data_IF_211311011392
#
_entry.id   IF_211311011392
#
_cell.length_a   1.000
_cell.length_b   1.000
_cell.length_c   1.000
_cell.angle_alpha   90.00
_cell.angle_beta   90.00
_cell.angle_gamma   90.00
#
_symmetry.space_group_name_H-M   'P 1'
#
loop_
_entity.id
_entity.type
_entity.pdbx_description
1 polymer ?
#
# COMPACT_ATOMS: atom_id res chain seq x y z
N UNK A 1 28.61 -6.13 -3.03
CA UNK A 1 30.15 -6.73 -3.48
C UNK A 1 31.46 -5.73 -3.62
N UNK A 2 31.40 -4.50 -4.08
CA UNK A 2 32.11 -3.54 -3.99
C UNK A 2 32.83 -3.05 -3.02
N UNK A 3 32.34 -2.70 -1.53
CA UNK A 3 32.49 -2.26 -0.41
C UNK A 3 33.83 -3.69 0.01
N UNK A 4 32.26 -5.03 -0.04
CA UNK A 4 33.71 -6.05 0.64
C UNK A 4 35.20 -6.28 -0.34
N UNK A 5 35.06 -6.05 -1.62
CA UNK A 5 37.01 -5.74 -1.97
C UNK A 5 37.29 -5.14 -1.71
N UNK A 6 36.78 -3.78 -1.43
CA UNK A 6 37.68 -2.49 -1.28
C UNK A 6 38.51 -2.49 0.19
N UNK A 7 37.37 -3.28 1.24
CA UNK A 7 37.76 -3.49 2.58
C UNK A 7 39.01 -4.94 2.67
N UNK A 8 39.18 -5.84 1.83
CA UNK A 8 39.57 -6.95 1.58
C UNK A 8 41.34 -6.89 0.83
N UNK A 9 41.28 -5.44 -0.25
CA UNK A 9 42.16 -5.08 -1.13
C UNK A 9 43.19 -3.81 -0.16
N UNK A 10 42.34 -2.96 1.27
CA UNK A 10 43.43 -1.87 1.83
C UNK A 10 44.19 -2.50 3.20
N UNK A 11 43.64 -3.53 3.78
CA UNK A 11 45.34 -3.75 4.40
C UNK A 11 46.48 -4.80 3.91
N UNK A 12 46.63 -5.14 2.81
CA UNK A 12 47.05 -5.44 1.45
C UNK A 12 48.41 -4.34 1.01
N UNK A 13 47.45 -3.44 0.89
CA UNK A 13 47.74 -2.34 0.31
C UNK A 13 48.88 -1.28 1.26
N UNK A 14 48.07 -1.06 2.77
CA UNK A 14 49.26 -0.95 3.78
C UNK A 14 50.53 -1.61 4.24
N UNK A 15 50.36 -3.01 4.29
CA UNK A 15 51.27 -4.07 4.21
C UNK A 15 52.15 -4.14 3.37
N UNK A 16 52.12 -3.57 1.88
CA UNK A 16 52.89 -3.46 0.57
C UNK A 16 53.79 -2.31 0.87
N UNK A 17 53.01 -1.02 1.25
CA UNK A 17 53.24 0.85 1.81
C UNK A 17 54.14 0.40 2.73
N UNK A 18 53.74 -0.27 3.50
CA UNK A 18 54.42 0.08 5.08
C UNK A 18 55.85 -1.00 4.93
N UNK A 19 55.79 -1.98 4.19
CA UNK A 19 57.01 -2.90 4.11
C UNK A 19 57.91 -2.64 3.25
N UNK A 20 57.61 -1.61 1.74
CA UNK A 20 58.11 -0.87 1.12
C UNK A 20 59.17 -0.01 2.00
N UNK A 21 58.30 0.93 2.94
CA UNK A 21 58.98 2.07 3.64
C UNK A 21 59.68 2.16 4.28
N UNK A 22 59.79 0.23 5.50
CA UNK A 22 60.36 0.09 6.05
C UNK A 22 62.18 -0.55 5.34
N UNK A 23 61.82 -1.00 4.58
CA UNK A 23 62.89 -1.33 3.50
C UNK A 23 64.10 -0.27 3.21
N UNK A 24 63.00 0.63 2.65
CA UNK A 24 63.59 2.23 2.68
C UNK A 24 64.52 2.90 3.67
N UNK A 25 64.44 2.50 4.70
CA UNK A 25 64.44 3.02 6.38
C UNK A 25 63.92 4.64 6.64
N UNK A 26 62.46 4.45 6.13
CA UNK A 26 62.33 5.91 6.31
C UNK A 26 61.85 5.87 8.26
N UNK A 27 62.44 6.98 8.54
CA UNK A 27 61.90 7.04 10.22
C UNK A 27 61.11 7.33 10.36
N UNK A 28 60.09 6.50 11.41
CA UNK A 28 59.18 7.15 12.19
C UNK A 28 58.59 6.04 12.21
N UNK A 29 58.08 4.58 11.15
CA UNK A 29 57.77 3.92 11.20
C UNK A 29 57.82 2.43 11.94
N UNK A 30 57.18 2.15 12.66
CA UNK A 30 57.45 0.51 13.69
C UNK A 30 56.28 0.02 13.26
N UNK A 31 56.66 -1.36 13.74
CA UNK A 31 55.61 -2.22 13.39
C UNK A 31 54.42 -2.21 14.05
N UNK A 32 54.87 -1.58 15.30
CA UNK A 32 53.41 -1.13 15.94
C UNK A 32 52.30 -0.42 15.97
N UNK A 33 52.85 0.45 14.90
CA UNK A 33 52.08 1.52 13.53
C UNK A 33 51.05 1.16 12.83
N UNK A 34 51.80 -0.12 12.25
CA UNK A 34 50.96 -0.69 10.85
C UNK A 34 50.10 -1.61 11.89
N UNK A 35 50.20 -2.32 12.93
CA UNK A 35 49.37 -3.10 13.90
C UNK A 35 48.21 -1.65 14.25
N UNK A 36 48.61 -1.21 14.72
CA UNK A 36 47.44 0.06 15.01
C UNK A 36 46.81 0.69 14.13
N UNK A 37 47.59 0.95 12.82
CA UNK A 37 46.64 1.43 11.65
C UNK A 37 45.84 0.53 11.69
N UNK A 38 46.24 -0.75 11.42
CA UNK A 38 45.12 -1.82 10.36
C UNK A 38 44.03 -2.08 11.30
N UNK A 39 44.22 -1.70 12.62
CA UNK A 39 43.21 -2.11 13.75
C UNK A 39 42.16 -0.93 13.77
N UNK A 40 42.51 0.24 13.85
CA UNK A 40 42.03 1.47 13.50
C UNK A 40 41.01 1.48 12.06
N UNK A 41 41.86 1.52 11.39
CA UNK A 41 41.12 1.28 9.95
C UNK A 41 39.71 0.09 9.89
N UNK A 42 40.24 -1.09 10.67
CA UNK A 42 38.89 -2.00 11.05
C UNK A 42 37.40 -1.61 11.42
N UNK A 43 38.17 -1.23 12.75
CA UNK A 43 37.38 0.06 13.37
C UNK A 43 36.40 1.25 12.81
N UNK A 44 37.08 2.01 12.01
CA UNK A 44 36.44 3.16 11.39
C UNK A 44 35.41 2.28 10.05
N UNK A 45 35.64 1.27 9.46
CA UNK A 45 35.39 0.61 8.53
C UNK A 45 33.94 -0.26 8.70
N UNK A 46 33.93 -0.65 10.10
CA UNK A 46 32.48 -0.71 10.03
C UNK A 46 31.26 -0.12 10.77
N UNK A 47 31.48 1.05 10.86
CA UNK A 47 30.34 2.08 11.13
C UNK A 47 30.14 2.57 9.83
N UNK A 48 30.68 2.85 8.76
CA UNK A 48 30.67 3.21 7.41
C UNK A 48 30.11 2.57 6.57
N UNK A 49 30.05 0.95 6.70
CA UNK A 49 29.60 0.29 6.07
C UNK A 49 28.25 0.19 6.50
N UNK A 50 27.64 0.41 7.70
CA UNK A 50 26.30 0.39 8.58
C UNK A 50 25.52 1.48 7.93
N UNK A 51 26.07 2.62 7.64
CA UNK A 51 25.57 3.93 7.01
C UNK A 51 25.07 3.79 6.16
N UNK A 52 25.89 3.19 5.00
CA UNK A 52 25.62 2.38 3.86
C UNK A 52 24.42 1.70 3.84
N UNK A 53 24.08 1.13 4.81
CA UNK A 53 22.58 0.01 4.55
C UNK A 53 21.57 1.34 5.20
N UNK A 54 22.04 1.83 6.23
CA UNK A 54 20.72 2.93 6.77
C UNK A 54 20.43 3.36 5.49
N UNK A 55 20.25 3.95 4.20
CA UNK A 55 20.14 4.43 3.49
C UNK A 55 18.95 3.55 2.97
N UNK A 56 19.31 2.29 2.73
CA UNK A 56 17.99 1.55 2.53
C UNK A 56 16.92 1.08 3.13
N UNK A 57 17.29 1.41 4.40
CA UNK A 57 16.35 0.85 5.70
C UNK A 57 15.60 2.08 5.41
N UNK A 58 16.17 3.26 5.35
CA UNK A 58 15.48 4.45 5.47
C UNK A 58 14.07 4.74 4.22
N UNK A 59 14.91 4.66 2.70
CA UNK A 59 13.61 3.76 1.61
C UNK A 59 12.74 3.16 1.81
N UNK A 60 12.98 1.93 2.15
CA UNK A 60 12.26 1.03 2.68
C UNK A 60 11.14 1.72 3.81
N UNK A 61 11.41 2.14 4.35
CA UNK A 61 10.67 2.48 5.41
C UNK A 61 9.61 3.56 4.69
N UNK A 62 10.64 4.99 4.47
CA UNK A 62 9.03 5.88 3.16
C UNK A 62 8.14 5.33 2.49
N UNK A 63 8.64 3.86 1.77
CA UNK A 63 7.61 3.73 1.03
C UNK A 63 6.70 2.96 1.67
N UNK A 64 7.16 2.59 2.56
CA UNK A 64 6.24 1.68 3.98
C UNK A 64 5.09 2.80 4.09
N UNK A 65 5.41 3.98 4.58
CA UNK A 65 4.40 5.09 5.31
C UNK A 65 3.78 5.35 4.54
N UNK A 66 4.65 5.93 2.82
CA UNK A 66 3.38 5.91 1.67
C UNK A 66 2.21 5.23 2.00
N UNK A 67 2.41 3.97 1.69
CA UNK A 67 1.26 3.07 1.70
C UNK A 67 0.27 3.16 3.00
N UNK A 68 1.26 3.46 4.39
CA UNK A 68 0.31 3.32 5.36
C UNK A 68 -0.99 4.63 5.37
N UNK A 69 -0.41 5.52 4.73
CA UNK A 69 -0.91 7.19 4.47
C UNK A 69 -2.12 7.19 3.42
N UNK A 70 -1.64 6.02 2.15
CA UNK A 70 -2.50 5.78 1.20
C UNK A 70 -3.65 5.53 2.43
N UNK A 71 -3.32 4.36 2.86
CA UNK A 71 -4.72 3.19 3.50
C UNK A 71 -5.52 4.07 4.81
N UNK A 72 -4.87 4.91 5.35
CA UNK A 72 -5.45 6.07 6.55
C UNK A 72 -6.43 6.92 5.68
N UNK A 73 -5.86 7.56 4.49
CA UNK A 73 -6.78 8.49 3.36
C UNK A 73 -7.55 7.63 2.65
N UNK A 74 -7.78 6.82 2.87
CA UNK A 74 -8.80 6.20 2.06
C UNK A 74 -10.05 6.74 2.55
N UNK A 75 -11.23 7.60 1.57
CA UNK A 75 -12.47 7.91 1.72
C UNK A 75 -13.30 6.78 2.56
N UNK A 76 -14.26 7.42 3.48
CA UNK A 76 -15.13 6.65 4.07
C UNK A 76 -16.09 6.59 3.14
N UNK A 77 -17.03 5.88 2.37
CA UNK A 77 -17.61 5.53 1.60
C UNK A 77 -19.21 5.73 1.53
N UNK A 78 -19.73 6.07 3.19
CA UNK A 78 -21.16 6.50 4.00
C UNK A 78 -20.70 7.03 5.00
N UNK A 79 -20.76 8.58 4.52
CA UNK A 79 -20.90 9.38 5.53
C UNK A 79 -22.23 10.39 5.44
N UNK A 80 -22.60 10.77 6.91
CA UNK A 80 -23.30 11.57 7.15
C UNK A 80 -23.51 12.74 6.79
N UNK A 81 -24.43 13.02 6.04
CA UNK A 81 -24.28 14.69 5.61
C UNK A 81 -24.62 15.38 6.61
N UNK A 82 -24.05 17.19 6.61
CA UNK A 82 -23.45 17.65 7.48
C UNK A 82 -25.53 17.84 8.06
N UNK A 83 -25.19 17.66 9.37
CA UNK A 83 -26.67 18.64 9.75
C UNK A 83 -27.72 17.02 9.68
N UNK A 84 -26.78 15.77 10.12
CA UNK A 84 -28.02 14.51 9.99
C UNK A 84 -28.45 14.55 10.99
N UNK A 85 -29.67 14.36 11.27
CA UNK A 85 -30.20 14.69 12.57
C UNK A 85 -30.15 12.99 13.83
N UNK A 86 -30.07 12.79 14.71
CA UNK A 86 -29.88 12.13 15.71
C UNK A 86 -31.19 11.07 15.82
N UNK A 87 -31.89 9.98 15.72
CA UNK A 87 -32.95 9.75 15.35
C UNK A 87 -32.72 8.85 17.15
N UNK A 88 -34.01 9.33 18.19
CA UNK A 88 -33.71 8.88 19.16
C UNK A 88 -35.18 7.64 19.13
N UNK A 89 -34.24 6.13 19.47
CA UNK A 89 -35.13 5.00 19.18
C UNK A 89 -36.99 4.85 19.30
N UNK A 90 -37.43 5.80 20.65
CA UNK A 90 -38.30 6.40 20.93
C UNK A 90 -39.83 7.02 19.87
N UNK A 91 -38.70 7.84 18.65
CA UNK A 91 -39.82 8.29 18.09
C UNK A 91 -39.80 7.88 16.28
N UNK A 92 -38.88 6.62 16.70
CA UNK A 92 -39.11 5.99 15.08
C UNK A 92 -40.07 4.69 15.31
N UNK A 93 -41.42 5.17 14.34
CA UNK A 93 -42.34 4.04 14.35
C UNK A 93 -42.15 2.70 13.39
N UNK A 94 -40.63 2.47 12.77
CA UNK A 94 -40.92 1.40 12.20
C UNK A 94 -41.50 1.20 10.81
N UNK A 95 -41.85 2.60 10.08
CA UNK A 95 -42.15 2.48 8.73
C UNK A 95 -40.73 2.42 7.68
N UNK A 96 -40.88 1.43 7.16
CA UNK A 96 -40.09 1.67 6.02
C UNK A 96 -40.66 1.73 4.62
N UNK A 97 -40.27 2.93 3.64
CA UNK A 97 -40.47 3.13 2.25
C UNK A 97 -39.10 3.13 1.15
N UNK A 98 -39.48 2.30 0.53
CA UNK A 98 -38.62 2.26 -0.91
C UNK A 98 -39.41 3.05 -1.66
N UNK A 99 -38.58 3.90 -2.39
CA UNK A 99 -38.96 4.91 -3.19
C UNK A 99 -38.05 4.73 -4.27
N UNK A 100 -38.70 4.07 -5.61
CA UNK A 100 -37.93 4.64 -7.17
C UNK A 100 -36.29 3.86 -7.07
N UNK A 101 -35.75 3.26 -6.14
CA UNK A 101 -34.90 3.02 -5.64
C UNK A 101 -33.94 1.90 -6.66
N UNK A 102 -32.83 2.45 -7.63
CA UNK A 102 -32.18 1.74 -8.49
C UNK A 102 -30.45 1.75 -7.47
N UNK A 103 -30.23 0.61 -7.76
CA UNK A 103 -28.47 0.22 -6.87
C UNK A 103 -27.92 -0.44 -7.95
N UNK A 104 -26.83 -0.06 -8.07
CA UNK A 104 -25.55 -1.54 -8.89
C UNK A 104 -24.21 -1.24 -7.82
N UNK A 105 -23.73 -2.72 -7.81
CA UNK A 105 -22.90 -2.37 -6.78
C UNK A 105 -21.65 -2.05 -7.96
N UNK A 106 -20.98 -1.27 -7.16
CA UNK A 106 -19.39 -0.75 -7.19
C UNK A 106 -18.93 -2.00 -7.49
N UNK A 107 -18.37 -2.79 -8.41
CA UNK A 107 -17.04 -3.14 -8.74
C UNK A 107 -16.32 -2.52 -8.58
N UNK A 108 -14.75 -2.91 -7.47
CA UNK A 108 -14.03 -2.55 -7.42
C UNK A 108 -12.85 -2.63 -8.49
N UNK A 109 -13.64 -2.07 -9.67
CA UNK A 109 -12.46 -2.34 -10.85
C UNK A 109 -10.81 -2.02 -10.18
N UNK A 110 -9.83 -2.48 -10.13
CA UNK A 110 -8.54 -2.52 -11.32
C UNK A 110 -8.51 -1.13 -11.63
N UNK A 111 -9.29 0.13 -11.67
CA UNK A 111 -8.96 1.28 -11.64
C UNK A 111 -7.74 2.00 -11.02
N UNK A 112 -7.57 1.85 -9.79
CA UNK A 112 -6.58 1.84 -8.60
C UNK A 112 -5.16 1.70 -9.56
N UNK A 113 -5.22 0.61 -9.58
CA UNK A 113 -4.07 -0.05 -10.54
C UNK A 113 -4.01 0.28 -11.87
N UNK A 114 -4.54 0.62 -12.86
CA UNK A 114 -4.55 1.61 -14.00
C UNK A 114 -3.98 2.87 -13.82
N UNK A 115 -4.79 3.78 -12.79
CA UNK A 115 -4.42 5.00 -12.59
C UNK A 115 -2.67 5.14 -12.34
N UNK A 116 -2.08 4.04 -11.53
CA UNK A 116 -1.13 4.29 -11.42
C UNK A 116 -0.04 3.49 -12.21
N UNK A 117 -0.77 2.84 -12.89
CA UNK A 117 0.17 2.34 -14.51
C UNK A 117 0.58 4.00 -15.20
N UNK A 118 -0.75 4.52 -15.68
CA UNK A 118 -0.84 5.62 -16.29
C UNK A 118 0.03 6.81 -16.03
N UNK A 119 0.15 6.80 -14.59
CA UNK A 119 1.00 7.78 -14.12
C UNK A 119 1.94 7.21 -14.14
N UNK A 120 2.81 6.69 -14.40
CA UNK A 120 4.12 5.49 -14.04
C UNK A 120 4.57 6.03 -15.42
N UNK A 121 4.36 6.68 -16.90
CA UNK A 121 4.69 6.53 -17.98
C UNK A 121 5.75 7.41 -18.43
N UNK A 122 6.25 7.66 -17.68
CA UNK A 122 7.26 9.10 -17.95
C UNK A 122 8.29 8.88 -16.51
N UNK A 123 9.17 8.12 -16.48
CA UNK A 123 10.86 7.74 -15.80
C UNK A 123 11.24 6.69 -15.43
N UNK A 124 12.62 6.09 -15.78
CA UNK A 124 13.26 5.41 -15.81
C UNK A 124 13.03 4.84 -14.38
N UNK A 125 12.69 3.61 -13.96
CA UNK A 125 13.02 2.91 -13.17
C UNK A 125 11.87 1.44 -12.35
N UNK A 126 12.58 0.57 -12.41
CA UNK A 126 11.89 -0.67 -11.85
C UNK A 126 10.86 -1.39 -12.02
N UNK A 127 10.71 -2.09 -13.15
CA UNK A 127 9.20 -3.45 -13.87
C UNK A 127 8.92 -3.80 -12.06
N UNK A 128 7.47 -3.98 -12.13
CA UNK A 128 7.16 -4.42 -10.72
C UNK A 128 7.31 -6.04 -11.61
N UNK A 129 7.46 -7.29 -11.00
CA UNK A 129 7.09 -8.73 -11.24
C UNK A 129 5.75 -8.63 -10.68
N UNK A 130 4.62 -8.62 -11.23
CA UNK A 130 3.47 -9.34 -11.12
C UNK A 130 3.18 -10.50 -12.59
N UNK A 131 2.92 -11.56 -12.39
CA UNK A 131 2.42 -12.60 -13.30
C UNK A 131 1.53 -12.10 -13.98
N UNK A 132 2.10 -12.00 -15.08
CA UNK A 132 1.17 -11.44 -16.93
C UNK A 132 -0.39 -11.67 -16.36
N UNK A 133 -0.88 -9.76 -16.74
CA UNK A 133 -2.00 -10.16 -16.46
C UNK A 133 -2.47 -10.49 -17.84
N UNK A 134 -3.03 -11.87 -18.11
CA UNK A 134 -3.70 -12.26 -19.73
C UNK A 134 -4.83 -10.92 -19.89
N UNK A 135 -5.01 -10.10 -20.95
CA UNK A 135 -5.91 -9.48 -21.45
C UNK A 135 -6.76 -10.17 -21.64
N UNK A 136 -7.50 -10.26 -21.09
CA UNK A 136 -8.99 -10.96 -21.68
C UNK A 136 -9.56 -9.60 -22.16
N UNK A 137 -9.77 -9.52 -23.57
CA UNK A 137 -10.33 -8.70 -24.44
C UNK A 137 -11.86 -9.15 -24.91
N UNK A 138 -12.47 -9.13 -23.81
CA UNK A 138 -14.06 -9.44 -23.49
C UNK A 138 -14.83 -8.09 -22.97
N UNK A 139 -15.13 -7.09 -23.90
CA UNK A 139 -16.62 -6.43 -23.22
C UNK A 139 -16.11 -5.57 -22.15
N UNK A 140 -16.56 -4.18 -21.96
CA UNK A 140 -16.53 -2.95 -21.10
C UNK A 140 -17.33 -3.83 -19.89
N UNK A 141 -17.36 -4.07 -18.28
CA UNK A 141 -17.76 -4.10 -17.53
C UNK A 141 -18.77 -3.71 -17.32
N UNK A 142 -20.36 -3.73 -18.10
CA UNK A 142 -21.55 -3.23 -17.95
C UNK A 142 -21.95 -3.84 -16.39
N UNK A 143 -21.54 -2.75 -15.49
CA UNK A 143 -22.23 -3.16 -14.13
C UNK A 143 -23.42 -3.59 -13.97
N UNK A 144 -23.82 -4.51 -13.99
CA UNK A 144 -25.44 -4.84 -13.98
C UNK A 144 -25.88 -3.90 -12.91
N UNK A 145 -27.19 -3.25 -12.91
CA UNK A 145 -28.01 -3.47 -12.32
C UNK A 145 -28.62 -4.05 -11.22
N UNK A 146 -28.47 -3.89 -9.98
CA UNK A 146 -28.92 -4.99 -9.15
C UNK A 146 -30.00 -4.75 -8.89
N UNK A 147 -30.64 -3.58 -8.33
CA UNK A 147 -32.00 -3.39 -8.22
C UNK A 147 -33.00 -2.32 -9.16
N UNK A 148 -33.55 -1.93 -9.87
CA UNK A 148 -33.93 -0.76 -10.52
C UNK A 148 -35.47 -0.59 -10.52
N UNK A 149 -35.55 0.87 -10.12
CA UNK A 149 -37.08 1.40 -9.89
C UNK A 149 -37.71 0.76 -9.05
N UNK A 150 -37.59 0.15 -7.73
CA UNK A 150 -38.01 -0.98 -6.88
C UNK A 150 -38.61 0.29 -5.88
N UNK A 151 -40.01 -0.11 -5.76
CA UNK A 151 -40.97 0.77 -5.19
C UNK A 151 -42.09 -0.09 -4.49
N UNK A 152 -41.57 0.36 -2.89
CA UNK A 152 -42.58 -0.77 -1.81
C UNK A 152 -43.27 0.16 -0.86
N UNK A 153 -43.80 -0.20 0.32
CA UNK A 153 -43.82 0.29 1.94
C UNK A 153 -44.22 -0.62 2.51
N UNK A 154 -43.89 -0.95 4.10
CA UNK A 154 -43.93 -1.54 4.84
C UNK A 154 -44.31 -0.99 5.91
N UNK A 155 -45.58 -1.20 6.33
CA UNK A 155 -46.23 -0.69 7.64
C UNK A 155 -45.48 -1.28 8.92
N UNK A 156 -45.48 -0.07 10.13
CA UNK A 156 -44.86 -0.80 11.14
C UNK A 156 -45.88 -1.88 12.05
N UNK A 157 -44.69 -2.55 12.44
CA UNK A 157 -45.33 -4.29 12.63
C UNK A 157 -45.83 -5.19 11.37
N UNK A 158 -45.62 -5.05 10.32
CA UNK A 158 -46.04 -5.28 9.19
C UNK A 158 -44.65 -6.71 8.93
N UNK A 159 -45.33 -7.61 9.21
CA UNK A 159 -43.97 -9.12 8.56
C UNK A 159 -44.14 -8.84 6.91
N UNK A 160 -42.96 -8.40 6.49
CA UNK A 160 -43.01 -9.03 4.88
C UNK A 160 -42.01 -9.75 4.18
N UNK A 161 -42.09 -10.49 3.68
CA UNK A 161 -41.47 -11.82 3.11
C UNK A 161 -41.26 -11.16 1.56
N UNK A 162 -39.69 -10.96 0.64
CA UNK A 162 -39.01 -10.63 -0.18
C UNK A 162 -39.10 -12.33 -0.89
N UNK A 163 -39.55 -12.52 -1.93
CA UNK A 163 -39.40 -13.94 -2.52
C UNK A 163 -38.75 -13.74 -3.90
N UNK A 164 -38.08 -14.55 -4.56
CA UNK A 164 -37.67 -14.71 -5.88
C UNK A 164 -36.79 -15.61 -6.10
N UNK A 165 -36.86 -15.61 -7.62
CA UNK A 165 -35.34 -16.35 -7.79
C UNK A 165 -33.86 -16.01 -7.34
N UNK A 166 -32.89 -17.00 -7.69
CA UNK A 166 -31.53 -16.21 -6.86
C UNK A 166 -31.00 -14.99 -8.04
N UNK A 167 -30.44 -14.50 -7.39
CA UNK A 167 -30.14 -13.20 -8.14
C UNK A 167 -30.95 -11.59 -8.02
N UNK A 168 -31.99 -12.10 -7.79
CA UNK A 168 -33.42 -11.30 -7.91
C UNK A 168 -33.29 -9.86 -7.03
N UNK A 169 -31.80 -9.65 -6.35
CA UNK A 169 -32.06 -8.85 -5.16
C UNK A 169 -32.16 -8.43 -4.29
N UNK A 170 -32.61 -9.61 -3.65
CA UNK A 170 -33.64 -9.93 -2.17
C UNK A 170 -32.66 -9.67 -1.36
N UNK A 171 -31.39 -9.95 -1.26
CA UNK A 171 -30.38 -9.90 -0.67
C UNK A 171 -29.76 -8.07 -0.18
N UNK A 172 -30.00 -7.72 -1.42
CA UNK A 172 -28.82 -6.47 -1.42
C UNK A 172 -30.30 -4.86 -1.35
N UNK A 173 -31.41 -5.58 -1.17
CA UNK A 173 -32.56 -4.65 -0.32
C UNK A 173 -32.14 -4.97 1.05
N UNK A 174 -32.11 -6.05 1.60
CA UNK A 174 -31.68 -6.36 3.18
C UNK A 174 -30.31 -5.44 3.44
N UNK A 175 -29.90 -4.97 2.11
CA UNK A 175 -28.37 -4.54 3.09
C UNK A 175 -28.68 -3.46 2.89
N UNK A 176 -29.39 -2.56 1.98
CA UNK A 176 -29.68 -0.67 1.82
C UNK A 176 -30.65 -0.29 2.87
N UNK A 177 -31.62 -1.70 3.91
CA UNK A 177 -32.15 -0.58 5.02
C UNK A 177 -31.16 0.16 6.26
N UNK A 178 -30.52 -1.53 6.44
CA UNK A 178 -29.14 -0.46 7.57
C UNK A 178 -28.14 -0.06 6.83
N UNK A 179 -28.53 0.32 5.63
CA UNK A 179 -27.37 1.53 4.75
C UNK A 179 -25.79 1.38 4.99
N UNK A 180 -25.88 -0.43 4.53
CA UNK A 180 -24.51 -0.77 3.98
C UNK A 180 -23.89 -0.62 3.26
N UNK A 181 -25.39 -0.08 2.10
CA UNK A 181 -24.31 0.52 0.79
C UNK A 181 -25.51 1.60 0.43
N UNK A 182 -25.04 2.79 -0.14
CA UNK A 182 -26.24 3.83 -0.45
C UNK A 182 -26.58 3.85 -2.31
N UNK A 183 -27.92 4.37 -2.29
CA UNK A 183 -28.16 3.83 -3.77
C UNK A 183 -27.95 5.00 -4.66
N UNK A 184 -27.88 4.83 -5.59
CA UNK A 184 -27.45 5.44 -6.70
C UNK A 184 -27.96 6.41 -7.28
#
# INVERSE_FOLDING_TARGET
>A
MFVGTFFSIMPAIIYLVAGWQIIHRVPGISLGTIVAFTTLQSRLFFPIGQLLNVQVEIQGALALFDRIFEYLDLPIDIQNRPGALELSPDEVQGQLTFKDVSFTYKRDESSVLRDLIEKEGNGEGKRPVSPEAVAILTEEPVSRITLNDVSFEIKPGQLAALVGPSGAGKTTITYLVPRLYEVD
#
